data_IF_440004630299
#
_entry.id   IF_440004630299
#
_cell.length_a   1.000
_cell.length_b   1.000
_cell.length_c   1.000
_cell.angle_alpha   90.00
_cell.angle_beta   90.00
_cell.angle_gamma   90.00
#
_symmetry.space_group_name_H-M   'P 1'
#
loop_
_entity.id
_entity.type
_entity.pdbx_description
1 polymer ?
#
# COMPACT_ATOMS: atom_id res chain seq x y z
N UNK A 1 -11.52 -24.55 11.74
CA UNK A 1 -12.27 -25.68 11.52
C UNK A 1 -14.00 -24.71 11.41
N UNK A 2 -14.42 -24.14 12.55
CA UNK A 2 -15.71 -23.29 12.38
C UNK A 2 -16.03 -22.77 11.24
N UNK A 3 -15.13 -22.31 10.50
CA UNK A 3 -15.52 -21.18 9.01
C UNK A 3 -15.85 -22.32 8.09
N UNK A 4 -14.95 -23.52 7.79
CA UNK A 4 -15.09 -24.83 7.54
C UNK A 4 -16.11 -25.41 7.17
N UNK A 5 -16.89 -25.46 8.25
CA UNK A 5 -18.11 -26.34 8.49
C UNK A 5 -19.56 -25.10 8.47
N UNK A 6 -19.06 -24.14 8.12
CA UNK A 6 -20.40 -22.87 7.70
C UNK A 6 -20.54 -22.76 6.14
N UNK A 7 -22.03 -23.08 6.00
CA UNK A 7 -22.82 -23.84 4.41
C UNK A 7 -22.08 -22.44 3.97
N UNK A 8 -21.96 -20.55 4.24
CA UNK A 8 -21.96 -19.59 4.19
C UNK A 8 -20.46 -19.29 3.72
N UNK A 9 -19.67 -20.24 3.66
CA UNK A 9 -18.40 -20.07 3.91
C UNK A 9 -17.44 -20.78 2.89
N UNK A 10 -17.09 -20.16 1.38
CA UNK A 10 -16.17 -20.75 0.99
C UNK A 10 -14.71 -20.56 0.77
N UNK A 11 -14.40 -22.07 1.00
CA UNK A 11 -12.60 -22.03 2.05
C UNK A 11 -11.67 -22.31 0.50
N UNK A 12 -10.65 -21.36 0.33
CA UNK A 12 -9.73 -21.40 -0.59
C UNK A 12 -8.43 -21.91 0.28
N UNK A 13 -7.96 -22.77 1.33
CA UNK A 13 -7.07 -23.13 1.32
C UNK A 13 -5.68 -23.15 0.39
N UNK A 14 -4.25 -23.03 0.93
CA UNK A 14 -3.35 -23.08 0.34
C UNK A 14 -3.15 -21.87 -1.46
N UNK A 15 -4.03 -21.18 -1.26
CA UNK A 15 -4.29 -20.42 -2.70
C UNK A 15 -3.28 -19.26 -2.19
N UNK A 16 -2.74 -19.08 -3.35
CA UNK A 16 -1.48 -17.64 -3.50
C UNK A 16 -2.42 -16.07 -3.84
N UNK A 17 -2.49 -15.39 -2.95
CA UNK A 17 -3.79 -14.30 -3.13
C UNK A 17 -3.62 -13.73 -4.58
N UNK A 18 -1.60 -13.85 -4.81
CA UNK A 18 -1.46 -12.54 -6.06
C UNK A 18 -2.34 -13.26 -7.19
N UNK A 19 -2.46 -14.23 -7.08
CA UNK A 19 -3.32 -14.46 -8.79
C UNK A 19 -4.87 -14.91 -8.86
N UNK A 20 -5.68 -14.27 -7.13
CA UNK A 20 -6.69 -14.71 -7.19
C UNK A 20 -7.12 -13.52 -8.13
N UNK A 21 -8.25 -14.09 -9.10
CA UNK A 21 -9.65 -13.27 -9.46
C UNK A 21 -11.19 -13.78 -9.11
N UNK A 22 -11.74 -13.06 -9.17
CA UNK A 22 -13.21 -13.16 -8.86
C UNK A 22 -13.54 -14.39 -9.26
N UNK A 23 -13.12 -14.75 -10.73
CA UNK A 23 -13.76 -16.08 -10.78
C UNK A 23 -13.52 -17.46 -10.09
N UNK A 24 -12.05 -16.81 -9.23
CA UNK A 24 -12.13 -18.05 -8.91
C UNK A 24 -12.23 -18.47 -7.20
N UNK A 25 -14.05 -17.29 -7.12
CA UNK A 25 -13.95 -17.43 -6.01
C UNK A 25 -15.60 -17.15 -6.14
N UNK A 26 -16.14 -17.56 -7.51
CA UNK A 26 -17.72 -17.45 -7.13
C UNK A 26 -18.02 -15.92 -7.65
N UNK A 27 -17.63 -14.86 -8.16
CA UNK A 27 -17.36 -13.73 -8.77
C UNK A 27 -17.08 -12.71 -8.08
N UNK A 28 -17.11 -11.12 -8.91
CA UNK A 28 -16.94 -10.06 -8.48
C UNK A 28 -16.98 -10.08 -6.66
N UNK A 29 -16.66 -9.03 -5.70
CA UNK A 29 -17.22 -9.21 -4.57
C UNK A 29 -17.47 -7.92 -3.94
N UNK A 30 -18.22 -7.23 -2.77
CA UNK A 30 -18.73 -6.16 -2.76
C UNK A 30 -17.55 -5.66 -1.24
N UNK A 31 -16.62 -6.50 -1.15
CA UNK A 31 -16.07 -6.29 0.55
C UNK A 31 -14.92 -7.20 0.09
N UNK A 32 -13.80 -6.60 0.88
CA UNK A 32 -12.53 -7.68 1.14
C UNK A 32 -11.73 -7.04 2.38
N UNK A 33 -11.43 -7.74 3.16
CA UNK A 33 -10.81 -7.89 4.31
C UNK A 33 -9.53 -8.44 4.30
N UNK A 34 -8.42 -8.13 4.63
CA UNK A 34 -6.77 -8.70 4.59
C UNK A 34 -5.87 -8.21 5.31
N UNK A 35 -5.96 -9.58 6.34
CA UNK A 35 -4.88 -9.71 7.09
C UNK A 35 -3.73 -10.23 6.64
N UNK A 36 -2.62 -9.97 5.99
CA UNK A 36 -1.48 -10.81 5.28
C UNK A 36 -0.48 -10.63 6.23
N UNK A 37 0.71 -11.61 6.03
CA UNK A 37 2.06 -11.41 6.38
C UNK A 37 3.55 -11.91 6.02
N UNK A 38 4.17 -11.28 5.94
CA UNK A 38 5.61 -11.57 4.86
C UNK A 38 5.26 -11.18 3.73
N UNK A 39 4.21 -10.26 3.04
CA UNK A 39 4.28 -10.19 1.94
C UNK A 39 4.29 -8.45 1.87
N UNK A 40 4.46 -7.97 0.89
CA UNK A 40 3.65 -6.30 0.76
C UNK A 40 2.56 -6.20 -0.08
N UNK A 41 1.78 -5.57 0.17
CA UNK A 41 0.20 -5.07 -0.50
C UNK A 41 0.74 -5.04 -1.32
N UNK A 42 1.69 -3.66 -2.11
CA UNK A 42 1.61 -3.77 -3.38
C UNK A 42 1.35 -4.56 -4.40
N UNK A 43 1.99 -6.26 -3.71
CA UNK A 43 1.82 -7.01 -4.89
C UNK A 43 0.56 -8.08 -4.96
N UNK A 44 -0.30 -7.55 -3.88
CA UNK A 44 -1.33 -8.18 -3.71
C UNK A 44 -2.66 -7.19 -4.51
N UNK A 45 -2.54 -5.56 -4.30
CA UNK A 45 -3.53 -5.01 -4.31
C UNK A 45 -4.52 -5.05 -5.75
N UNK A 46 -3.35 -5.52 -7.00
CA UNK A 46 -3.87 -6.09 -8.59
C UNK A 46 -4.86 -7.03 -7.95
N UNK A 47 -4.82 -8.37 -7.24
CA UNK A 47 -5.42 -8.83 -7.33
C UNK A 47 -6.78 -8.84 -6.44
N UNK A 48 -6.52 -7.97 -5.77
CA UNK A 48 -8.14 -7.14 -5.08
C UNK A 48 -8.72 -7.06 -6.30
N UNK A 49 -8.20 -5.46 -6.87
CA UNK A 49 -8.64 -4.53 -7.41
C UNK A 49 -9.70 -5.68 -8.52
N UNK A 50 -8.78 -7.10 -9.01
CA UNK A 50 -9.50 -7.37 -10.05
C UNK A 50 -10.76 -8.74 -9.34
N UNK A 51 -10.78 -8.97 -8.60
CA UNK A 51 -12.15 -9.35 -7.36
C UNK A 51 -13.01 -8.12 -7.23
N UNK A 52 -13.05 -7.26 -6.99
CA UNK A 52 -14.32 -6.12 -6.36
C UNK A 52 -15.34 -5.86 -7.59
N UNK A 53 -16.15 -5.50 -7.34
CA UNK A 53 -17.12 -4.77 -8.20
C UNK A 53 -17.12 -3.23 -8.07
N UNK A 54 -17.00 -2.59 -9.44
CA UNK A 54 -16.96 -1.06 -8.65
C UNK A 54 -17.97 -0.10 -7.86
N UNK A 55 -17.51 0.54 -6.43
CA UNK A 55 -17.92 1.00 -5.48
C UNK A 55 -17.73 -0.26 -3.86
N UNK A 56 -16.87 -0.95 -4.73
CA UNK A 56 -16.85 -2.37 -3.17
C UNK A 56 -16.25 -1.66 -2.46
N UNK A 57 -15.68 -1.84 -0.91
CA UNK A 57 -14.93 -1.32 -0.25
C UNK A 57 -14.17 -2.66 0.18
N UNK A 58 -12.51 -2.10 0.55
CA UNK A 58 -11.72 -2.50 0.83
C UNK A 58 -11.07 -2.33 2.15
N UNK A 59 -10.80 -3.24 3.02
CA UNK A 59 -9.90 -3.11 4.37
C UNK A 59 -8.51 -3.72 4.69
N UNK A 60 -7.64 -3.35 3.67
CA UNK A 60 -6.41 -3.96 3.94
C UNK A 60 -6.24 -3.54 5.35
N UNK A 61 -4.92 -4.60 5.81
CA UNK A 61 -4.12 -4.51 6.84
C UNK A 61 -2.17 -3.96 6.43
N UNK A 62 -1.64 -2.81 6.57
CA UNK A 62 -0.55 -2.09 6.31
C UNK A 62 -0.14 -2.80 7.58
N UNK A 63 0.98 -3.50 7.52
CA UNK A 63 1.80 -4.22 8.58
C UNK A 63 3.57 -3.22 7.81
N UNK A 64 3.94 -2.14 8.51
CA UNK A 64 5.04 -1.29 7.99
C UNK A 64 6.03 -2.44 8.29
N UNK A 65 6.40 -3.40 8.58
CA UNK A 65 7.96 -4.22 8.69
C UNK A 65 7.97 -4.78 7.30
N UNK A 66 6.44 -5.05 6.57
CA UNK A 66 6.61 -6.21 5.28
C UNK A 66 6.65 -4.60 4.26
N UNK A 67 6.52 -3.57 4.78
CA UNK A 67 6.33 -2.29 3.29
C UNK A 67 8.25 -1.93 3.16
N UNK A 68 8.74 -1.69 4.28
CA UNK A 68 9.60 -0.74 4.44
C UNK A 68 11.07 -1.26 4.04
N UNK A 69 11.40 -2.08 3.98
CA UNK A 69 12.32 -3.18 3.57
C UNK A 69 12.94 -3.69 4.50
N UNK A 70 13.51 -4.58 4.74
CA UNK A 70 14.43 -5.55 5.46
C UNK A 70 15.52 -4.31 6.15
N UNK A 71 16.17 -3.73 5.24
CA UNK A 71 17.15 -2.58 6.09
C UNK A 71 16.95 -1.91 7.03
N UNK A 72 15.32 -1.20 6.87
CA UNK A 72 14.93 -0.01 7.19
C UNK A 72 14.24 -0.36 8.81
N UNK A 73 13.79 -2.14 8.81
CA UNK A 73 12.90 -2.71 9.40
C UNK A 73 14.07 -2.89 10.87
N UNK A 74 13.85 -2.55 12.42
CA UNK A 74 14.48 -2.17 13.48
C UNK A 74 14.96 -3.66 14.21
N UNK A 75 15.72 -3.44 14.99
CA UNK A 75 15.93 -4.65 15.98
C UNK A 75 14.67 -5.66 16.62
N UNK A 76 14.64 -6.84 16.18
CA UNK A 76 13.47 -7.21 16.29
C UNK A 76 12.22 -7.44 15.64
N UNK A 77 12.65 -6.70 14.09
CA UNK A 77 11.28 -6.80 13.15
C UNK A 77 10.78 -5.95 13.46
N UNK A 78 10.93 -5.01 14.50
CA UNK A 78 9.80 -3.73 14.80
C UNK A 78 9.90 -2.39 14.01
N UNK A 79 9.35 -1.83 13.83
CA UNK A 79 8.93 -0.38 12.99
C UNK A 79 8.55 0.61 13.79
N UNK A 80 9.76 1.21 14.64
CA UNK A 80 9.94 2.12 15.93
C UNK A 80 9.58 3.84 15.32
N UNK A 81 9.89 4.01 14.54
CA UNK A 81 9.91 5.44 14.11
C UNK A 81 8.37 5.51 12.92
N UNK A 82 7.78 6.89 13.52
CA UNK A 82 6.77 6.91 13.09
C UNK A 82 6.85 7.76 11.79
N UNK A 83 7.75 8.03 11.33
CA UNK A 83 7.80 8.28 9.72
C UNK A 83 8.43 7.23 8.92
N UNK A 84 8.69 6.42 9.11
CA UNK A 84 8.80 5.10 8.44
C UNK A 84 7.37 4.33 8.54
N UNK A 85 6.85 4.22 9.32
CA UNK A 85 5.06 3.89 9.07
C UNK A 85 4.55 4.78 8.63
N UNK A 86 4.54 6.25 8.62
CA UNK A 86 3.56 6.87 7.59
C UNK A 86 4.33 6.59 6.29
N UNK A 87 5.30 6.33 5.89
CA UNK A 87 6.24 6.26 4.86
C UNK A 87 5.50 4.83 3.82
N UNK A 88 5.51 4.42 4.74
CA UNK A 88 4.56 2.41 4.42
C UNK A 88 3.09 2.71 4.32
N UNK A 89 2.57 2.91 4.93
CA UNK A 89 1.17 3.39 5.03
C UNK A 89 1.23 4.52 3.53
N UNK A 90 1.34 5.61 3.31
CA UNK A 90 1.80 6.48 2.10
C UNK A 90 1.92 5.39 1.00
N UNK A 91 2.68 4.76 0.87
CA UNK A 91 3.15 4.33 -0.29
C UNK A 91 1.91 3.14 -0.68
N UNK A 92 1.77 2.56 0.08
CA UNK A 92 0.37 1.37 -0.08
C UNK A 92 -0.79 1.90 -0.88
N UNK A 93 -1.17 2.75 -0.05
CA UNK A 93 -2.10 3.93 -0.34
C UNK A 93 -1.67 4.55 -1.89
N UNK A 94 -1.02 5.06 -2.29
CA UNK A 94 -0.51 5.11 -3.78
C UNK A 94 -0.47 4.37 -4.25
N UNK A 95 0.39 3.10 -4.21
CA UNK A 95 -0.41 2.05 -5.17
C UNK A 95 -1.37 1.80 -5.58
N UNK A 96 -2.25 1.14 -4.10
CA UNK A 96 -3.48 1.48 -4.21
C UNK A 96 -4.51 2.37 -5.25
N UNK A 97 -4.17 3.88 -5.47
CA UNK A 97 -5.03 4.74 -6.25
C UNK A 97 -4.82 4.34 -7.71
N UNK A 98 -3.06 4.13 -8.00
CA UNK A 98 -3.10 3.64 -9.28
C UNK A 98 -3.77 2.75 -10.17
N UNK A 99 -4.51 1.86 -9.13
CA UNK A 99 -5.71 0.95 -9.80
C UNK A 99 -6.83 1.27 -9.25
N UNK A 100 -7.05 2.30 -9.14
CA UNK A 100 -8.48 3.10 -8.65
C UNK A 100 -8.94 2.68 -7.47
N UNK A 101 -8.26 2.31 -6.46
CA UNK A 101 -8.60 2.22 -4.97
C UNK A 101 -8.54 2.99 -4.43
N UNK A 102 -9.54 3.75 -3.76
CA UNK A 102 -9.48 5.34 -3.61
C UNK A 102 -9.45 5.21 -1.95
N UNK A 103 -8.42 5.67 -1.27
CA UNK A 103 -8.68 5.93 0.34
C UNK A 103 -9.49 6.71 0.39
N UNK A 104 -10.17 6.43 1.12
CA UNK A 104 -11.30 6.88 2.21
C UNK A 104 -11.07 7.63 3.66
N UNK A 105 -10.08 6.67 4.57
CA UNK A 105 -9.65 6.72 5.40
C UNK A 105 -8.10 6.07 5.56
N UNK A 106 -7.74 5.96 7.41
CA UNK A 106 -6.91 5.28 7.59
C UNK A 106 -6.95 5.35 8.81
N UNK A 107 -6.78 3.85 10.00
CA UNK A 107 -6.46 4.03 11.46
C UNK A 107 -5.60 3.40 12.00
N UNK A 108 -4.86 3.32 13.18
CA UNK A 108 -4.04 2.38 13.33
C UNK A 108 -5.18 1.45 14.50
N UNK A 109 -4.48 0.19 14.01
CA UNK A 109 -4.99 -0.89 14.98
C UNK A 109 -4.83 -0.59 16.33
N UNK A 110 -6.17 -1.15 17.29
CA UNK A 110 -5.98 -0.40 18.02
C UNK A 110 -5.25 -2.09 19.24
N UNK A 111 -4.90 -2.90 18.54
CA UNK A 111 -4.05 -3.96 18.79
C UNK A 111 -2.76 -4.06 17.92
N UNK A 112 -1.37 -4.25 18.78
CA UNK A 112 -0.25 -4.61 18.42
C UNK A 112 0.24 -5.50 17.63
N UNK A 113 0.71 -5.61 16.73
CA UNK A 113 1.08 -7.06 15.83
C UNK A 113 1.60 -7.72 16.84
N UNK A 114 2.14 -9.26 16.84
CA UNK A 114 2.84 -10.22 17.73
C UNK A 114 4.21 -9.84 18.44
N UNK A 115 4.91 -9.03 17.39
CA UNK A 115 6.12 -8.30 18.16
C UNK A 115 5.89 -6.92 18.36
N UNK A 116 4.58 -6.53 18.47
CA UNK A 116 4.89 -5.12 19.04
C UNK A 116 4.61 -4.24 17.77
N UNK A 117 4.41 -4.72 16.53
CA UNK A 117 4.28 -3.40 15.50
C UNK A 117 2.98 -2.71 15.38
N UNK A 118 3.04 -1.36 15.45
CA UNK A 118 1.63 -0.71 15.55
C UNK A 118 1.40 -0.87 13.28
N UNK A 119 0.38 -1.29 13.75
CA UNK A 119 -0.34 -1.92 12.39
C UNK A 119 -1.54 -1.12 11.74
N UNK A 120 -1.97 -0.60 10.40
CA UNK A 120 -2.96 0.22 9.81
C UNK A 120 -4.00 -0.25 9.19
N UNK A 121 -5.21 -0.17 9.40
CA UNK A 121 -6.37 -0.18 7.94
C UNK A 121 -5.88 1.17 7.31
N UNK A 122 -6.46 0.98 6.15
CA UNK A 122 -6.85 1.82 5.15
C UNK A 122 -8.36 1.18 4.68
N UNK A 123 -9.20 2.19 4.54
CA UNK A 123 -10.56 1.93 3.87
C UNK A 123 -10.64 2.77 2.26
N UNK A 124 -10.53 1.51 1.56
CA UNK A 124 -10.42 2.11 0.24
C UNK A 124 -11.42 2.16 -0.47
N UNK A 125 -11.74 2.50 -1.32
CA UNK A 125 -13.43 2.51 -1.77
C UNK A 125 -13.37 1.89 -3.53
N UNK A 126 -13.38 1.31 -4.62
CA UNK A 126 -12.97 0.25 -5.69
C UNK A 126 -13.74 1.63 -6.59
N UNK A 127 -13.20 2.62 -7.72
CA UNK A 127 -13.36 3.71 -8.15
C UNK A 127 -12.80 3.38 -9.81
N UNK A 128 -12.48 2.42 -10.62
CA UNK A 128 -12.01 2.40 -11.84
C UNK A 128 -12.00 3.46 -12.31
N UNK A 129 -12.94 4.56 -13.02
CA UNK A 129 -13.05 5.23 -13.68
C UNK A 129 -12.29 6.89 -13.00
N UNK A 130 -11.99 6.79 -11.51
CA UNK A 130 -11.71 8.35 -11.34
C UNK A 130 -10.05 7.91 -11.49
N UNK A 131 -9.46 6.48 -12.10
CA UNK A 131 -7.84 6.84 -12.25
C UNK A 131 -7.56 7.46 -12.88
N UNK A 132 -8.53 7.90 -13.70
CA UNK A 132 -8.56 8.46 -15.17
C UNK A 132 -8.17 9.98 -15.22
N UNK A 133 -8.57 10.95 -13.81
CA UNK A 133 -8.22 12.35 -13.16
C UNK A 133 -6.57 12.12 -13.42
N UNK A 134 -6.42 12.90 -14.30
CA UNK A 134 -4.75 13.67 -13.89
C UNK A 134 -3.87 13.50 -13.15
N UNK A 135 -4.62 14.22 -12.15
CA UNK A 135 -3.68 14.09 -10.34
C UNK A 135 -2.94 12.92 -9.73
N UNK A 136 -3.31 11.54 -10.75
CA UNK A 136 -2.59 10.53 -9.86
C UNK A 136 -1.62 9.84 -11.01
N UNK A 137 -1.45 10.83 -12.18
CA UNK A 137 -0.21 10.02 -13.56
C UNK A 137 0.93 9.81 -12.74
N UNK A 138 1.05 8.41 -12.49
CA UNK A 138 3.05 8.11 -12.18
C UNK A 138 3.81 8.60 -13.26
N UNK A 139 4.89 9.48 -13.53
CA UNK A 139 5.72 9.40 -13.93
C UNK A 139 6.60 7.97 -14.19
N UNK A 140 6.64 7.52 -15.46
CA UNK A 140 6.98 6.17 -15.83
C UNK A 140 8.27 6.63 -16.06
N UNK A 141 9.37 6.37 -14.90
CA UNK A 141 10.44 6.10 -15.12
C UNK A 141 11.16 5.14 -15.91
N UNK A 142 11.52 5.43 -17.07
CA UNK A 142 11.95 4.38 -17.93
C UNK A 142 12.72 3.07 -17.15
N UNK A 143 12.64 1.95 -16.92
CA UNK A 143 13.62 0.92 -16.61
C UNK A 143 14.65 0.86 -17.47
N UNK A 144 16.15 1.26 -16.88
CA UNK A 144 17.09 2.01 -17.96
C UNK A 144 17.72 0.22 -18.41
N UNK A 145 17.35 0.31 -19.95
CA UNK A 145 18.46 -0.95 -20.24
C UNK A 145 19.92 -0.61 -19.92
N UNK A 146 20.58 -1.93 -19.85
CA UNK A 146 21.83 -1.60 -19.76
C UNK A 146 22.93 -1.56 -20.76
N UNK A 147 23.19 -0.11 -21.31
CA UNK A 147 24.38 -0.30 -22.61
C UNK A 147 25.27 -0.04 -21.80
N UNK A 148 26.73 -1.19 -22.05
CA UNK A 148 27.67 -0.47 -21.55
C UNK A 148 28.40 0.37 -22.80
N UNK A 149 29.34 0.87 -21.96
CA UNK A 149 30.26 1.69 -22.95
C UNK A 149 30.80 3.08 -23.16
N UNK A 150 32.16 3.28 -22.53
CA UNK A 150 33.58 3.89 -22.62
C UNK A 150 32.74 6.13 -22.47
N UNK A 151 34.05 6.24 -21.69
CA UNK A 151 34.79 6.93 -21.26
C UNK A 151 34.32 8.30 -21.93
N UNK A 152 34.50 9.71 -20.86
CA UNK A 152 34.68 10.30 -21.15
C UNK A 152 34.35 11.49 -19.81
N UNK A 153 35.83 12.17 -19.46
CA UNK A 153 36.16 13.38 -18.33
C UNK A 153 34.85 14.10 -18.17
N UNK A 154 34.88 14.56 -16.71
CA UNK A 154 34.52 16.05 -16.16
C UNK A 154 34.61 16.99 -16.45
N UNK A 155 33.92 17.80 -15.99
CA UNK A 155 34.45 18.98 -14.26
C UNK A 155 32.93 18.93 -14.21
N UNK A 156 33.81 19.38 -12.91
CA UNK A 156 32.66 19.44 -11.19
C UNK A 156 31.95 21.24 -11.78
N UNK A 157 30.65 21.02 -10.79
CA UNK A 157 30.00 22.23 -10.74
C UNK A 157 29.04 21.57 -9.78
N UNK A 158 29.73 22.70 -8.49
CA UNK A 158 28.68 23.50 -7.26
C UNK A 158 27.16 22.38 -6.54
N UNK A 159 27.14 22.38 -5.81
CA UNK A 159 26.16 21.96 -4.76
C UNK A 159 25.42 23.14 -4.70
N UNK A 160 24.20 23.75 -4.81
CA UNK A 160 23.22 24.92 -4.57
C UNK A 160 21.74 23.41 -4.22
N UNK A 161 21.80 23.05 -2.75
CA UNK A 161 20.59 22.14 -2.52
C UNK A 161 19.58 22.75 -2.61
N UNK A 162 19.00 23.79 -2.70
CA UNK A 162 17.68 23.90 -2.86
C UNK A 162 16.67 23.04 -3.09
N UNK A 163 15.98 22.27 -2.35
CA UNK A 163 14.79 21.40 -2.81
C UNK A 163 13.69 22.16 -2.41
N UNK A 164 13.12 22.89 -4.40
CA UNK A 164 11.72 23.47 -4.38
C UNK A 164 10.78 22.12 -3.66
N UNK A 165 9.93 22.89 -2.69
CA UNK A 165 8.86 22.36 -2.50
C UNK A 165 8.14 22.59 -3.75
N UNK A 166 7.77 21.73 -4.92
CA UNK A 166 6.90 21.87 -6.04
C UNK A 166 5.42 21.20 -5.98
N UNK A 167 4.50 21.50 -5.51
CA UNK A 167 3.08 20.90 -5.91
C UNK A 167 2.81 19.48 -5.46
N UNK A 168 2.27 19.53 -3.71
CA UNK A 168 1.51 18.80 -3.53
C UNK A 168 -0.01 19.15 -3.81
N UNK A 169 -0.42 18.28 -5.13
CA UNK A 169 -1.87 18.68 -4.66
C UNK A 169 -2.54 18.25 -3.88
N UNK A 170 -3.89 18.64 -3.98
CA UNK A 170 -5.05 18.77 -2.76
C UNK A 170 -5.19 17.53 -2.04
N UNK A 171 -5.05 16.61 -3.00
CA UNK A 171 -5.49 14.99 -2.65
C UNK A 171 -4.48 14.77 -2.05
N UNK A 172 -2.89 14.53 -2.38
CA UNK A 172 -1.82 14.32 -1.34
C UNK A 172 -2.25 14.76 -0.01
N UNK A 173 -2.08 16.35 0.13
CA UNK A 173 -2.15 17.02 1.55
C UNK A 173 -3.18 16.09 2.30
N UNK A 174 -3.92 15.97 1.82
CA UNK A 174 -5.32 15.09 2.56
C UNK A 174 -5.04 14.04 3.01
N UNK A 175 -4.36 13.07 2.78
CA UNK A 175 -4.06 11.54 2.77
C UNK A 175 -2.67 11.80 3.45
N UNK A 176 -2.15 12.81 3.51
CA UNK A 176 -1.04 12.95 4.65
C UNK A 176 -1.86 13.10 5.89
N UNK A 177 -2.79 14.35 6.37
CA UNK A 177 -3.29 14.26 7.03
C UNK A 177 -3.51 13.03 7.39
N UNK A 178 -4.72 12.15 6.79
CA UNK A 178 -5.23 11.14 7.49
C UNK A 178 -3.90 10.18 8.08
N UNK A 179 -3.21 10.00 7.26
CA UNK A 179 -1.59 9.10 7.62
C UNK A 179 -1.07 9.63 8.98
N UNK A 180 -1.24 10.83 8.99
CA UNK A 180 -0.18 11.30 10.31
C UNK A 180 -1.20 11.10 11.63
N UNK A 181 -2.67 11.61 11.48
CA UNK A 181 -3.41 11.40 12.75
C UNK A 181 -3.03 10.16 13.08
N UNK A 182 -3.43 8.88 12.15
CA UNK A 182 -3.51 7.75 12.56
C UNK A 182 -2.39 7.55 13.30
N UNK A 183 -1.33 7.56 12.99
CA UNK A 183 0.50 7.53 13.45
C UNK A 183 0.53 7.87 14.54
N UNK A 184 0.00 9.19 14.93
CA UNK A 184 -0.44 10.24 16.31
C UNK A 184 -0.82 9.42 17.48
N UNK A 185 -2.52 8.93 16.73
CA UNK A 185 -3.30 8.36 17.69
C UNK A 185 -3.36 6.61 18.06
N UNK A 186 -2.57 6.20 17.15
CA UNK A 186 -1.74 4.55 17.02
C UNK A 186 -1.46 4.16 18.89
N UNK A 187 -1.12 3.20 18.93
CA UNK A 187 -0.61 2.60 20.38
C UNK A 187 0.97 2.96 19.86
N UNK A 188 1.28 3.44 21.15
CA UNK A 188 2.62 3.45 21.89
C UNK A 188 3.81 2.70 21.90
#
# INVERSE_FOLDING_TARGET
WRLQSDERVDVHDRTNVRHLRGEDIGGLVDIVVADLSFISLSLVLPAFAASVRPGADLLPMVKPQFEVGKERVGSGGVVRDPRLRAEAVYRVARDAASLGLMTRDVVASPLPGPSGNVEYFLWLTYRPDENDSAEYRFDERPTGERHTDAHRSRPAARADDTVEENGEGEGDGRLWEMIHRAVDEGPR
#
